data_IF_238993424204
#
_entry.id   IF_238993424204
#
_cell.length_a   1.000
_cell.length_b   1.000
_cell.length_c   1.000
_cell.angle_alpha   90.00
_cell.angle_beta   90.00
_cell.angle_gamma   90.00
#
_symmetry.space_group_name_H-M   'P 1'
#
loop_
_entity.id
_entity.type
_entity.pdbx_description
1 polymer ?
#
# COMPACT_ATOMS: atom_id res chain seq x y z
N UNK A 1 17.70 13.13 76.32
CA UNK A 1 17.49 14.21 75.25
C UNK A 1 17.58 13.29 74.04
N UNK A 2 17.07 12.21 73.93
CA UNK A 2 17.38 11.60 72.91
C UNK A 2 15.97 10.45 72.92
N UNK A 3 15.12 10.53 73.21
CA UNK A 3 13.92 9.67 73.02
C UNK A 3 12.54 10.73 73.18
N UNK A 4 12.86 11.84 72.27
CA UNK A 4 11.83 12.77 71.38
C UNK A 4 12.24 13.00 70.28
N UNK A 5 13.19 12.11 69.71
CA UNK A 5 14.02 12.18 68.10
C UNK A 5 13.09 10.93 67.49
N UNK A 6 12.24 9.89 68.10
CA UNK A 6 11.85 8.78 67.48
C UNK A 6 10.09 9.08 67.29
N UNK A 7 9.30 9.72 67.29
CA UNK A 7 8.49 10.27 66.77
C UNK A 7 8.18 11.33 65.55
N UNK A 8 9.23 12.07 65.21
CA UNK A 8 9.40 12.94 64.37
C UNK A 8 9.43 12.05 62.79
N UNK A 9 10.04 10.57 62.97
CA UNK A 9 10.44 10.06 61.54
C UNK A 9 8.75 8.67 61.31
N UNK A 10 7.70 8.86 62.00
CA UNK A 10 6.63 7.75 61.61
C UNK A 10 5.28 8.78 60.95
N UNK A 11 5.13 10.26 60.73
CA UNK A 11 4.69 10.88 60.06
C UNK A 11 4.78 11.16 58.51
N UNK A 12 5.86 10.86 57.68
CA UNK A 12 5.93 11.28 56.17
C UNK A 12 5.28 9.85 55.25
N UNK A 13 4.86 9.31 55.73
CA UNK A 13 4.53 8.08 55.07
C UNK A 13 2.86 8.30 54.61
N UNK A 14 2.01 9.58 54.66
CA UNK A 14 1.22 9.57 53.41
C UNK A 14 1.35 10.40 52.37
N UNK A 15 1.30 10.51 51.37
CA UNK A 15 1.06 10.70 50.10
C UNK A 15 1.92 11.01 48.81
N UNK A 16 1.92 10.38 48.97
CA UNK A 16 2.32 10.55 46.65
C UNK A 16 1.65 8.97 46.19
N UNK A 17 0.50 9.52 45.89
CA UNK A 17 -0.11 9.16 44.54
C UNK A 17 0.68 9.62 43.17
N UNK A 18 1.28 8.77 43.00
CA UNK A 18 1.77 9.06 41.83
C UNK A 18 0.79 8.85 40.92
N UNK A 19 -0.22 9.34 39.93
CA UNK A 19 -1.09 9.29 38.49
C UNK A 19 0.25 8.41 37.68
N UNK A 20 0.13 7.20 37.81
CA UNK A 20 0.67 6.50 36.07
C UNK A 20 -0.23 7.52 34.79
N UNK A 21 0.64 8.20 34.41
CA UNK A 21 0.02 8.91 33.13
C UNK A 21 0.17 7.57 32.16
N UNK A 22 -0.70 7.23 31.18
CA UNK A 22 -1.20 5.96 29.99
C UNK A 22 -0.01 5.97 29.58
N UNK A 23 1.16 5.21 29.64
CA UNK A 23 1.89 4.54 28.94
C UNK A 23 1.86 4.45 27.17
N UNK A 24 1.90 5.23 26.52
CA UNK A 24 1.23 5.23 24.80
C UNK A 24 2.02 3.69 24.80
N UNK A 25 1.19 3.02 24.20
CA UNK A 25 1.29 2.02 23.64
C UNK A 25 1.80 2.10 21.77
N UNK A 26 3.05 1.17 21.96
CA UNK A 26 3.80 1.09 20.64
C UNK A 26 2.82 1.04 19.35
N UNK A 27 2.95 1.87 18.57
CA UNK A 27 2.05 1.56 17.24
C UNK A 27 2.39 0.21 16.75
N UNK A 28 1.02 -0.70 16.30
CA UNK A 28 1.43 -2.02 15.74
C UNK A 28 2.02 -1.78 14.75
N UNK A 29 2.63 -2.83 14.31
CA UNK A 29 2.67 -3.39 12.64
C UNK A 29 2.05 -2.89 12.00
N UNK A 30 0.83 -3.22 11.75
CA UNK A 30 0.04 -3.07 10.83
C UNK A 30 -0.56 -1.58 10.94
N UNK A 31 0.15 -0.42 11.75
CA UNK A 31 -0.01 0.59 11.84
C UNK A 31 0.87 1.86 11.72
N UNK A 32 2.52 0.80 11.35
CA UNK A 32 3.54 1.41 10.02
C UNK A 32 2.91 0.74 8.75
N UNK A 33 2.61 -0.53 8.34
CA UNK A 33 2.28 -0.62 6.90
C UNK A 33 1.61 0.13 6.02
N UNK A 34 0.11 0.60 7.24
CA UNK A 34 -0.67 1.47 6.50
C UNK A 34 -0.16 2.65 6.53
N UNK A 35 0.61 3.27 6.81
CA UNK A 35 1.68 4.45 6.62
C UNK A 35 2.43 4.86 5.50
N UNK A 36 3.10 3.53 5.32
CA UNK A 36 3.93 3.55 3.95
C UNK A 36 3.10 3.16 2.92
N UNK A 37 1.72 2.44 2.37
CA UNK A 37 1.24 1.78 1.58
C UNK A 37 0.76 3.59 0.41
N UNK A 38 1.20 3.37 -0.52
CA UNK A 38 0.82 4.01 -1.88
C UNK A 38 -0.15 3.50 -2.68
N UNK A 39 -1.51 3.71 -2.50
CA UNK A 39 -2.54 3.65 -3.50
C UNK A 39 -3.07 4.63 -3.98
N UNK A 40 -2.79 4.40 -5.65
CA UNK A 40 -3.20 4.89 -6.90
C UNK A 40 -4.37 4.72 -7.65
N UNK A 41 -5.20 5.37 -8.13
CA UNK A 41 -5.93 5.43 -9.23
C UNK A 41 -5.67 5.24 -10.62
N UNK A 42 -5.35 4.29 -11.07
CA UNK A 42 -4.78 3.84 -12.48
C UNK A 42 -6.23 3.21 -13.08
N UNK A 43 -6.49 4.08 -14.55
CA UNK A 43 -7.67 3.35 -15.73
C UNK A 43 -7.05 2.43 -16.43
N UNK A 44 -7.34 1.35 -16.69
CA UNK A 44 -7.38 0.74 -17.70
C UNK A 44 -8.37 0.73 -18.74
N UNK A 45 -7.39 0.45 -20.01
CA UNK A 45 -8.46 1.08 -21.53
C UNK A 45 -8.18 -0.36 -22.16
N UNK A 46 -8.95 -0.47 -22.61
CA UNK A 46 -9.46 -1.98 -23.43
C UNK A 46 -9.41 -1.45 -24.95
N UNK A 47 -8.41 -2.35 -25.51
CA UNK A 47 -8.43 -1.66 -27.09
C UNK A 47 -8.72 -2.94 -27.86
N UNK A 48 -9.80 -2.66 -29.53
CA UNK A 48 -10.32 -3.83 -30.27
C UNK A 48 -10.27 -3.14 -31.12
N UNK A 49 -9.09 -4.47 -31.89
CA UNK A 49 -8.46 -4.19 -33.48
C UNK A 49 -8.94 -5.42 -34.30
N UNK A 50 -8.40 -5.30 -35.64
CA UNK A 50 -8.18 -6.11 -36.38
C UNK A 50 -7.17 -5.92 -37.32
N UNK A 51 -6.65 -6.85 -37.74
CA UNK A 51 -5.40 -6.94 -38.79
C UNK A 51 -5.50 -7.69 -40.14
N UNK A 52 -5.42 -6.96 -40.80
CA UNK A 52 -5.72 -7.57 -42.20
C UNK A 52 -4.74 -7.45 -43.63
N UNK A 53 -4.70 -8.31 -44.62
CA UNK A 53 -3.64 -8.09 -45.54
C UNK A 53 -3.98 -7.31 -46.40
N UNK A 54 -3.08 -7.05 -47.32
CA UNK A 54 -3.31 -5.97 -48.72
C UNK A 54 -4.58 -6.63 -49.32
N UNK A 55 -5.13 -7.83 -49.24
CA UNK A 55 -6.12 -8.19 -49.99
C UNK A 55 -7.57 -8.17 -49.24
N UNK A 56 -7.39 -7.71 -47.91
CA UNK A 56 -8.47 -7.98 -46.99
C UNK A 56 -8.75 -9.28 -46.00
N UNK A 57 -7.79 -10.22 -46.62
CA UNK A 57 -7.94 -10.95 -45.16
C UNK A 57 -7.63 -11.27 -43.80
N UNK A 58 -7.73 -11.79 -43.32
CA UNK A 58 -7.41 -11.86 -41.57
C UNK A 58 -6.23 -12.16 -41.54
N UNK A 59 -5.38 -11.64 -40.65
CA UNK A 59 -3.99 -11.92 -40.33
C UNK A 59 -4.15 -12.89 -38.69
N UNK A 60 -4.26 -13.72 -38.58
CA UNK A 60 -4.97 -14.94 -37.55
C UNK A 60 -3.42 -15.47 -36.60
N UNK A 61 -2.29 -15.15 -36.65
CA UNK A 61 -1.14 -16.24 -36.37
C UNK A 61 -0.30 -15.01 -35.71
N UNK A 62 -0.72 -13.73 -35.13
CA UNK A 62 -0.02 -12.75 -34.15
C UNK A 62 -0.57 -13.20 -33.02
N UNK A 63 0.67 -12.60 -32.46
CA UNK A 63 0.91 -13.04 -30.60
C UNK A 63 1.50 -11.43 -30.34
N UNK A 64 0.92 -11.00 -29.15
CA UNK A 64 1.26 -10.55 -28.38
C UNK A 64 2.30 -9.11 -28.49
N UNK A 65 3.77 -10.01 -28.80
CA UNK A 65 5.27 -9.34 -28.86
C UNK A 65 5.16 -8.96 -30.76
N UNK A 66 3.82 -8.86 -31.05
CA UNK A 66 3.89 -8.44 -32.30
C UNK A 66 3.04 -6.81 -32.30
N UNK A 67 3.36 -6.45 -31.13
CA UNK A 67 2.08 -5.62 -31.05
C UNK A 67 2.96 -4.26 -29.87
N UNK A 68 3.20 -3.23 -29.95
CA UNK A 68 3.68 -2.36 -29.09
C UNK A 68 2.56 -0.88 -29.06
N UNK A 69 2.07 -0.66 -27.85
CA UNK A 69 1.32 0.09 -27.58
C UNK A 69 2.04 1.86 -26.70
N UNK A 70 2.01 2.69 -27.78
CA UNK A 70 2.36 4.19 -27.70
C UNK A 70 1.49 5.11 -27.76
N UNK A 71 1.32 6.11 -25.90
CA UNK A 71 0.80 7.61 -25.82
C UNK A 71 1.85 8.16 -26.19
N UNK A 72 1.44 8.88 -27.32
CA UNK A 72 2.51 9.34 -28.10
C UNK A 72 4.00 9.21 -28.08
N UNK A 73 4.79 9.81 -27.15
CA UNK A 73 6.38 9.11 -26.89
C UNK A 73 6.92 7.88 -25.86
N UNK A 74 5.51 7.77 -25.18
CA UNK A 74 6.17 6.89 -23.98
C UNK A 74 4.98 5.51 -24.27
N UNK A 75 6.09 4.68 -24.61
CA UNK A 75 5.86 3.08 -24.46
C UNK A 75 4.74 2.43 -23.56
N UNK A 76 3.39 1.63 -23.15
CA UNK A 76 2.63 1.27 -22.99
C UNK A 76 2.54 0.08 -22.63
N UNK A 77 2.82 -0.76 -21.33
CA UNK A 77 3.20 -1.95 -20.68
C UNK A 77 1.36 -2.64 -21.47
N UNK A 78 1.57 -3.80 -22.19
CA UNK A 78 0.23 -4.49 -22.45
C UNK A 78 0.29 -5.63 -21.21
N UNK A 79 -0.58 -5.16 -20.31
CA UNK A 79 -1.37 -6.10 -19.21
C UNK A 79 -2.00 -7.35 -19.29
N UNK A 80 -2.59 -7.39 -20.58
CA UNK A 80 -3.60 -8.64 -20.74
C UNK A 80 -3.48 -8.19 -22.70
N UNK A 81 -3.77 -9.70 -23.09
CA UNK A 81 -3.85 -9.53 -24.61
C UNK A 81 -4.42 -10.87 -24.80
N UNK A 82 -5.52 -10.99 -25.48
CA UNK A 82 -6.58 -11.65 -26.14
C UNK A 82 -6.32 -11.73 -27.82
N UNK A 83 -5.99 -12.94 -28.53
CA UNK A 83 -6.75 -13.10 -29.48
C UNK A 83 -8.15 -13.94 -30.09
N UNK A 84 -9.37 -13.10 -30.60
CA UNK A 84 -10.31 -14.16 -30.75
C UNK A 84 -10.32 -14.38 -31.96
N UNK A 85 -9.97 -15.47 -33.00
CA UNK A 85 -10.18 -16.04 -33.74
C UNK A 85 -11.41 -17.25 -34.59
N UNK A 86 -12.31 -16.32 -34.03
CA UNK A 86 -13.52 -17.17 -34.82
C UNK A 86 -14.71 -15.88 -34.65
N UNK A 87 -13.96 -15.04 -35.64
CA UNK A 87 -15.08 -13.97 -36.96
C UNK A 87 -15.04 -14.35 -37.96
#
# INVERSE_FOLDING_TARGET
MKTLLICLLLVCSLGFAQAQAPSATPPSPADQDARTRIILDVTRVNLLFTVTDKRGRFVTNLGKDDFSVREGKNEQKILEFVSESDL
#
